data_IF_941372492284
#
_entry.id   IF_941372492284
#
_cell.length_a   1.000
_cell.length_b   1.000
_cell.length_c   1.000
_cell.angle_alpha   90.00
_cell.angle_beta   90.00
_cell.angle_gamma   90.00
#
_symmetry.space_group_name_H-M   'P 1'
#
loop_
_entity.id
_entity.type
_entity.pdbx_description
1 polymer ?
#
# COMPACT_ATOMS: atom_id res chain seq x y z
N UNK A 1 24.30 -1.44 -17.65
CA UNK A 1 24.32 -0.83 -16.36
C UNK A 1 23.62 -2.38 -15.27
N UNK A 2 24.69 -2.48 -14.11
CA UNK A 2 24.11 -3.49 -13.18
C UNK A 2 22.90 -3.27 -12.65
N UNK A 3 21.98 -4.05 -12.49
CA UNK A 3 21.24 -4.38 -11.38
C UNK A 3 21.46 -4.71 -10.17
N UNK A 4 20.77 -3.94 -9.05
CA UNK A 4 21.31 -4.29 -7.52
C UNK A 4 20.70 -6.20 -7.79
N UNK A 5 21.09 -7.12 -5.98
CA UNK A 5 20.77 -7.74 -6.13
C UNK A 5 19.33 -7.90 -5.66
N UNK A 6 19.30 -7.19 -4.94
CA UNK A 6 17.61 -6.55 -3.94
C UNK A 6 16.50 -6.62 -5.31
N UNK A 7 16.64 -5.47 -6.36
CA UNK A 7 16.22 -5.68 -7.71
C UNK A 7 15.62 -6.67 -8.01
N UNK A 8 16.99 -7.76 -8.31
CA UNK A 8 16.79 -8.82 -9.15
C UNK A 8 16.09 -10.09 -8.29
N UNK A 9 16.23 -9.46 -7.14
CA UNK A 9 15.46 -10.88 -6.01
C UNK A 9 13.72 -10.73 -6.05
N UNK A 10 13.12 -9.18 -6.41
CA UNK A 10 12.01 -9.00 -6.44
C UNK A 10 11.04 -9.64 -7.27
N UNK A 11 10.33 -10.70 -7.48
CA UNK A 11 9.65 -11.01 -8.59
C UNK A 11 8.38 -10.26 -9.21
N UNK A 12 8.11 -10.14 -10.22
CA UNK A 12 7.07 -9.10 -10.89
C UNK A 12 5.86 -9.87 -9.94
N UNK A 13 4.91 -8.66 -9.82
CA UNK A 13 3.65 -8.42 -9.44
C UNK A 13 2.95 -9.73 -9.84
N UNK A 14 2.49 -10.94 -9.34
CA UNK A 14 1.51 -12.09 -9.88
C UNK A 14 0.01 -11.38 -10.00
N UNK A 15 -0.43 -10.96 -9.50
CA UNK A 15 -1.77 -10.15 -9.67
C UNK A 15 -1.57 -9.53 -10.97
N UNK A 16 -0.45 -8.94 -11.88
CA UNK A 16 -0.32 -8.52 -13.32
C UNK A 16 0.31 -9.64 -14.27
N UNK A 17 0.55 -10.71 -13.96
CA UNK A 17 0.50 -11.98 -14.57
C UNK A 17 -0.28 -12.65 -15.84
N UNK A 18 -1.29 -11.79 -15.75
CA UNK A 18 -2.45 -12.33 -16.52
C UNK A 18 -2.99 -11.17 -17.23
N UNK A 19 -2.28 -10.11 -17.51
CA UNK A 19 -2.80 -8.90 -18.10
C UNK A 19 -2.44 -8.77 -19.70
N UNK A 20 -1.57 -9.57 -19.94
CA UNK A 20 -1.95 -9.72 -21.30
C UNK A 20 -2.49 -10.30 -22.09
N UNK A 21 -2.71 -11.51 -21.17
CA UNK A 21 -3.89 -12.35 -21.55
C UNK A 21 -5.39 -11.67 -21.98
N UNK A 22 -5.63 -11.14 -21.05
CA UNK A 22 -6.83 -9.97 -20.63
C UNK A 22 -6.71 -9.55 -21.63
N UNK A 23 -5.97 -8.42 -22.13
CA UNK A 23 -6.08 -7.68 -23.43
C UNK A 23 -6.21 -8.60 -24.42
N UNK A 24 -5.17 -9.63 -25.30
CA UNK A 24 -5.55 -10.44 -26.39
C UNK A 24 -7.10 -11.31 -26.00
N UNK A 25 -7.90 -11.27 -25.15
CA UNK A 25 -9.00 -11.64 -24.97
C UNK A 25 -10.22 -10.63 -25.26
N UNK A 26 -9.75 -9.61 -24.56
CA UNK A 26 -10.68 -8.30 -25.31
C UNK A 26 -10.49 -7.71 -26.11
N UNK A 27 -9.44 -7.44 -27.07
CA UNK A 27 -9.13 -7.63 -28.67
C UNK A 27 -10.23 -8.56 -29.09
N UNK A 28 -10.58 -9.93 -29.23
CA UNK A 28 -11.40 -10.45 -29.56
C UNK A 28 -12.82 -10.41 -29.03
N UNK A 29 -13.05 -9.46 -28.74
CA UNK A 29 -14.29 -9.40 -27.75
C UNK A 29 -15.04 -9.69 -26.79
N UNK A 30 -14.04 -10.77 -26.55
CA UNK A 30 -14.26 -11.13 -25.00
C UNK A 30 -14.44 -10.32 -24.07
N UNK A 31 -15.64 -10.09 -23.20
CA UNK A 31 -15.61 -9.89 -21.81
C UNK A 31 -14.64 -10.63 -20.71
N UNK A 32 -13.90 -9.49 -19.88
CA UNK A 32 -13.18 -9.74 -19.10
C UNK A 32 -13.70 -9.18 -17.28
N UNK A 33 -13.84 -10.02 -16.94
CA UNK A 33 -14.09 -8.98 -15.37
C UNK A 33 -12.96 -9.43 -14.41
N UNK A 34 -12.48 -8.54 -14.11
CA UNK A 34 -11.31 -8.13 -13.38
C UNK A 34 -11.72 -8.52 -11.88
N UNK A 35 -11.41 -9.71 -10.93
CA UNK A 35 -11.47 -9.80 -9.79
C UNK A 35 -10.13 -9.91 -9.14
N UNK A 36 -8.89 -9.84 -9.75
CA UNK A 36 -7.46 -9.34 -9.18
C UNK A 36 -6.93 -8.40 -8.73
N UNK A 37 -8.01 -7.24 -9.28
CA UNK A 37 -8.00 -5.46 -8.73
C UNK A 37 -8.79 -5.36 -7.46
N UNK A 38 -8.85 -4.60 -6.51
CA UNK A 38 -9.57 -4.50 -5.77
C UNK A 38 -10.15 -2.78 -6.08
N UNK A 39 -10.44 -2.05 -7.05
CA UNK A 39 -10.59 -1.48 -7.68
C UNK A 39 -12.01 -0.63 -7.34
N UNK A 40 -12.13 -0.03 -7.00
CA UNK A 40 -13.91 0.43 -6.05
C UNK A 40 -14.80 1.00 -7.00
N UNK A 41 -16.15 0.27 -7.20
CA UNK A 41 -17.19 0.55 -8.50
C UNK A 41 -17.99 1.74 -7.94
N UNK A 42 -18.22 2.14 -6.68
CA UNK A 42 -19.12 3.25 -6.10
C UNK A 42 -18.46 4.81 -6.93
N UNK A 43 -18.95 5.93 -7.12
CA UNK A 43 -19.20 7.00 -7.14
C UNK A 43 -18.05 7.73 -5.99
N UNK A 44 -17.37 7.82 -5.91
CA UNK A 44 -16.49 8.81 -5.17
C UNK A 44 -17.44 10.34 -4.72
N UNK A 45 -17.64 10.39 -3.20
CA UNK A 45 -18.39 11.27 -2.29
C UNK A 45 -18.12 12.57 -2.99
N UNK A 46 -18.97 13.34 -3.59
CA UNK A 46 -18.83 14.79 -4.53
C UNK A 46 -18.14 15.47 -3.63
N UNK A 47 -18.32 15.65 -1.96
CA UNK A 47 -17.52 16.09 -1.18
C UNK A 47 -16.08 16.56 -0.89
N UNK A 48 -15.83 15.54 -1.50
CA UNK A 48 -13.78 14.96 -2.37
C UNK A 48 -13.79 16.12 -3.35
N UNK A 49 -14.26 16.08 -4.35
CA UNK A 49 -14.08 16.89 -5.56
C UNK A 49 -14.56 18.43 -5.30
N UNK A 50 -15.89 18.55 -4.43
CA UNK A 50 -16.17 20.06 -3.95
C UNK A 50 -14.42 21.07 -2.95
N UNK A 51 -13.83 19.48 -2.26
CA UNK A 51 -12.77 20.51 -1.41
C UNK A 51 -11.33 20.40 -2.45
N UNK A 52 -11.64 20.13 -3.53
CA UNK A 52 -10.51 19.99 -4.49
C UNK A 52 -10.44 21.40 -4.91
N UNK A 53 -12.03 21.74 -5.45
CA UNK A 53 -12.14 23.02 -6.14
C UNK A 53 -12.28 23.94 -4.84
N UNK A 54 -12.47 24.05 -4.09
CA UNK A 54 -12.67 24.89 -2.62
C UNK A 54 -11.16 25.17 -2.78
N UNK A 55 -10.32 24.52 -2.33
CA UNK A 55 -8.50 24.14 -2.09
C UNK A 55 -7.77 24.84 -3.20
N UNK A 56 -8.40 25.42 -4.15
CA UNK A 56 -7.52 25.68 -5.61
C UNK A 56 -6.33 26.93 -5.10
N UNK A 57 -5.07 26.42 -5.34
CA UNK A 57 -4.24 27.87 -4.92
C UNK A 57 -3.61 28.61 -6.56
N UNK A 58 -3.43 29.47 -6.52
CA UNK A 58 -2.24 29.72 -7.68
C UNK A 58 -1.07 29.45 -7.35
N UNK A 59 -0.49 29.55 -6.68
CA UNK A 59 1.02 28.52 -6.20
C UNK A 59 0.61 27.17 -5.85
N UNK A 60 1.36 26.56 -5.64
CA UNK A 60 1.29 25.01 -4.63
C UNK A 60 2.98 25.03 -4.54
N UNK A 61 2.85 25.11 -3.35
CA UNK A 61 4.42 25.35 -2.62
C UNK A 61 4.69 24.07 -2.05
N UNK A 62 5.84 23.85 -1.71
CA UNK A 62 6.32 22.19 -0.54
C UNK A 62 5.35 22.62 0.22
N UNK A 63 5.07 21.35 0.68
CA UNK A 63 4.49 21.21 1.85
C UNK A 63 5.89 21.08 3.13
N UNK A 64 5.39 20.75 4.47
CA UNK A 64 6.13 20.81 5.46
C UNK A 64 6.50 18.80 5.61
N UNK A 65 8.33 18.87 5.92
CA UNK A 65 8.73 17.21 5.77
C UNK A 65 7.51 16.55 6.47
N UNK A 66 6.98 16.84 7.42
CA UNK A 66 6.01 15.58 7.92
C UNK A 66 4.80 15.67 7.28
N UNK A 67 4.15 16.54 6.75
CA UNK A 67 2.92 16.76 6.06
C UNK A 67 2.22 17.87 6.60
N UNK A 68 1.14 18.61 5.68
CA UNK A 68 0.99 19.88 5.76
C UNK A 68 0.07 19.91 7.55
N UNK A 69 -0.09 21.01 8.56
CA UNK A 69 -0.34 20.38 9.51
C UNK A 69 -1.75 20.28 9.71
N UNK A 70 -3.07 20.71 8.63
CA UNK A 70 -4.20 20.71 8.46
C UNK A 70 -4.48 19.16 8.49
N UNK A 71 -3.21 18.95 7.54
CA UNK A 71 -3.97 17.42 7.50
C UNK A 71 -3.67 16.25 8.83
N UNK A 72 -2.79 16.68 9.14
CA UNK A 72 -2.39 16.01 10.28
C UNK A 72 -3.51 16.04 11.38
N UNK A 73 -3.33 17.32 11.92
CA UNK A 73 -4.79 17.41 12.89
C UNK A 73 -5.83 16.49 12.12
N UNK A 74 -6.54 16.70 10.91
CA UNK A 74 -7.42 15.65 10.49
C UNK A 74 -7.17 14.21 10.69
N UNK A 75 -6.21 13.82 10.75
CA UNK A 75 -5.60 12.31 11.13
C UNK A 75 -5.74 12.18 12.33
N UNK A 76 -4.95 12.95 13.15
CA UNK A 76 -5.28 12.90 14.39
C UNK A 76 -7.14 12.76 15.03
N UNK A 77 -7.44 13.66 14.68
CA UNK A 77 -9.13 13.40 14.70
C UNK A 77 -10.13 12.27 14.52
N UNK A 78 -9.81 11.32 12.79
CA UNK A 78 -10.24 10.43 12.67
C UNK A 78 -9.61 9.51 13.84
N UNK A 79 -8.42 9.36 14.10
CA UNK A 79 -8.24 8.36 14.78
C UNK A 79 -8.47 8.28 16.31
N UNK A 80 -8.97 9.47 16.75
CA UNK A 80 -9.41 9.51 18.05
C UNK A 80 -10.88 8.99 18.48
N UNK A 81 -11.36 9.07 16.94
CA UNK A 81 -12.94 8.92 16.94
C UNK A 81 -13.38 7.16 17.33
N UNK A 82 -11.73 6.42 16.73
CA UNK A 82 -12.00 4.91 16.88
C UNK A 82 -10.97 4.03 17.54
N UNK A 83 -10.51 5.43 19.19
CA UNK A 83 -9.96 4.77 19.87
C UNK A 83 -8.38 5.11 20.03
N UNK A 84 -8.32 5.58 19.33
CA UNK A 84 -6.88 5.55 19.21
C UNK A 84 -6.18 6.98 18.94
N UNK A 85 -5.03 7.41 20.32
CA UNK A 85 -4.45 8.54 20.34
C UNK A 85 -2.94 8.98 19.54
N UNK A 86 -2.83 9.78 18.58
CA UNK A 86 -1.44 10.12 18.62
C UNK A 86 -1.50 11.95 18.85
N UNK A 87 -0.02 12.12 18.81
CA UNK A 87 0.81 13.17 19.00
C UNK A 87 1.00 13.57 17.40
N UNK A 88 0.85 15.22 17.59
CA UNK A 88 1.59 15.79 16.55
C UNK A 88 2.87 15.14 15.34
N UNK A 89 3.48 14.78 16.40
CA UNK A 89 4.69 14.01 15.91
C UNK A 89 4.81 12.64 15.44
N UNK A 90 4.05 12.06 15.77
CA UNK A 90 3.76 10.20 15.86
C UNK A 90 3.04 10.51 14.31
N UNK A 91 3.13 11.12 13.77
CA UNK A 91 2.34 11.10 12.25
C UNK A 91 3.29 12.00 11.23
N UNK A 92 3.36 10.79 10.29
CA UNK A 92 4.21 11.49 9.10
C UNK A 92 3.36 10.89 7.71
N UNK A 93 3.19 11.99 7.49
CA UNK A 93 2.66 11.99 5.55
C UNK A 93 3.32 11.78 4.79
N UNK A 94 2.55 10.29 3.72
CA UNK A 94 3.51 10.04 2.50
C UNK A 94 2.32 9.68 1.38
N UNK A 95 3.09 9.58 0.45
CA UNK A 95 2.28 9.46 -0.95
C UNK A 95 1.13 8.00 -1.35
N UNK A 96 0.84 7.66 -0.10
CA UNK A 96 0.23 6.78 -0.29
C UNK A 96 0.60 5.43 0.72
N UNK A 97 0.04 4.59 0.96
CA UNK A 97 0.47 3.76 2.18
C UNK A 97 1.60 2.68 1.58
N UNK A 98 1.65 2.49 -0.18
CA UNK A 98 3.44 1.74 -0.36
C UNK A 98 4.25 2.53 0.28
N UNK A 99 4.41 3.92 0.00
CA UNK A 99 5.68 4.80 0.64
C UNK A 99 5.77 4.58 2.05
N UNK A 100 4.57 4.33 2.66
CA UNK A 100 4.40 4.49 4.54
C UNK A 100 5.05 2.70 4.80
N UNK A 101 4.82 2.01 4.29
CA UNK A 101 5.11 0.49 4.15
C UNK A 101 6.35 0.38 4.14
N UNK A 102 7.31 1.10 2.89
CA UNK A 102 8.44 1.14 2.90
C UNK A 102 9.17 1.57 3.34
N UNK A 103 9.06 3.18 4.18
CA UNK A 103 9.50 3.95 5.31
C UNK A 103 9.71 2.90 6.67
N UNK A 104 8.28 2.63 6.90
CA UNK A 104 8.29 1.26 8.07
C UNK A 104 9.39 0.41 7.93
N UNK A 105 9.24 -0.24 7.02
CA UNK A 105 10.85 -1.67 6.99
C UNK A 105 11.98 -1.29 6.65
N UNK A 106 12.40 -0.07 6.11
CA UNK A 106 13.70 0.28 6.28
C UNK A 106 13.72 1.04 7.15
N UNK A 107 12.95 1.59 8.51
CA UNK A 107 13.03 1.80 9.88
C UNK A 107 13.33 0.72 10.62
N UNK A 108 12.61 -0.49 10.56
CA UNK A 108 12.91 -1.40 11.39
C UNK A 108 13.49 -3.00 11.11
N UNK A 109 14.24 -2.70 9.82
CA UNK A 109 15.13 -4.21 9.46
C UNK A 109 16.46 -3.42 9.17
N UNK A 110 17.37 -4.74 9.82
CA UNK A 110 18.53 -5.21 9.57
C UNK A 110 18.25 -5.84 8.34
N UNK A 111 19.75 -6.04 7.87
CA UNK A 111 20.10 -7.37 6.48
C UNK A 111 19.74 -8.43 7.68
N UNK A 112 18.84 -9.27 6.41
CA UNK A 112 18.54 -10.68 7.34
C UNK A 112 17.67 -10.98 8.02
N UNK A 113 16.97 -9.48 8.46
CA UNK A 113 15.80 -10.09 9.48
C UNK A 113 14.43 -10.67 9.17
N UNK A 114 13.72 -11.18 9.60
CA UNK A 114 12.75 -12.16 9.04
C UNK A 114 11.26 -11.54 9.72
N UNK A 115 10.14 -11.23 8.61
CA UNK A 115 9.16 -10.45 8.91
C UNK A 115 8.22 -11.97 8.62
N UNK A 116 7.45 -11.55 9.92
CA UNK A 116 6.11 -12.80 9.90
C UNK A 116 5.04 -12.63 9.00
N UNK A 117 4.32 -12.98 7.93
CA UNK A 117 3.47 -12.34 6.81
C UNK A 117 2.29 -13.51 7.11
N UNK A 118 1.06 -13.74 7.46
CA UNK A 118 0.06 -14.89 7.22
C UNK A 118 -0.24 -14.13 6.10
N UNK A 119 -0.29 -15.55 5.21
CA UNK A 119 -0.66 -16.13 3.78
C UNK A 119 -2.33 -16.49 3.78
N UNK A 120 -3.08 -15.75 2.58
CA UNK A 120 -2.51 -15.07 1.27
C UNK A 120 -2.11 -13.27 1.94
N UNK A 121 -1.09 -13.12 1.27
CA UNK A 121 -0.61 -11.51 1.35
C UNK A 121 -0.72 -10.38 0.41
N UNK A 122 -1.28 -9.33 0.62
CA UNK A 122 -0.98 -8.71 -0.77
C UNK A 122 0.50 -8.44 -1.03
N UNK A 123 1.10 -8.55 -2.81
CA UNK A 123 2.20 -9.10 -3.01
C UNK A 123 3.31 -8.25 -2.78
N UNK A 124 3.38 -6.77 -2.32
CA UNK A 124 4.23 -5.75 -2.62
C UNK A 124 4.80 -5.43 -1.41
N UNK A 125 4.15 -6.29 0.02
CA UNK A 125 4.89 -6.66 1.28
C UNK A 125 5.72 -6.82 1.39
N UNK A 126 5.94 -8.31 0.13
CA UNK A 126 7.48 -8.71 0.23
C UNK A 126 8.84 -8.08 -0.72
N UNK A 127 7.81 -7.02 -1.49
CA UNK A 127 8.89 -6.38 -2.44
C UNK A 127 9.55 -5.15 -1.06
N UNK A 128 8.63 -4.61 -0.46
CA UNK A 128 9.23 -3.79 0.69
C UNK A 128 10.09 -4.26 1.57
N UNK A 129 10.00 -5.35 1.96
CA UNK A 129 11.05 -6.15 3.01
C UNK A 129 11.96 -6.25 2.52
N UNK A 130 12.12 -7.47 0.82
CA UNK A 130 13.03 -7.42 0.29
C UNK A 130 14.19 -6.27 0.16
N UNK A 131 13.17 -5.24 -0.44
CA UNK A 131 14.56 -3.80 -0.36
C UNK A 131 14.72 -3.26 0.69
N UNK A 132 14.39 -3.38 2.00
CA UNK A 132 14.78 -2.91 3.16
C UNK A 132 15.86 -3.82 3.84
N UNK A 133 16.00 -5.46 2.69
CA UNK A 133 17.08 -6.09 3.59
C UNK A 133 16.94 -7.17 4.31
N UNK A 134 15.52 -7.59 4.09
CA UNK A 134 14.46 -8.58 5.07
C UNK A 134 14.52 -9.74 4.38
N UNK A 135 13.65 -10.45 4.85
CA UNK A 135 13.12 -11.77 4.42
C UNK A 135 11.94 -12.07 4.65
N UNK A 136 10.86 -12.47 4.03
CA UNK A 136 9.55 -12.91 4.56
C UNK A 136 9.27 -14.60 4.89
N UNK A 137 8.99 -15.08 6.24
CA UNK A 137 8.54 -15.93 6.38
C UNK A 137 7.08 -16.27 6.88
N UNK A 138 6.53 -17.10 5.41
CA UNK A 138 5.21 -17.04 5.70
C UNK A 138 4.20 -18.02 6.40
N UNK A 139 3.50 -16.99 6.99
CA UNK A 139 2.57 -18.06 8.01
C UNK A 139 1.32 -18.64 7.36
N UNK A 140 1.32 -20.10 6.77
CA UNK A 140 0.53 -20.60 6.18
C UNK A 140 -1.15 -20.71 6.84
N UNK A 141 -2.07 -20.04 6.42
CA UNK A 141 -3.73 -19.82 6.42
C UNK A 141 -4.26 -20.72 5.21
N UNK A 142 -5.25 -21.01 5.94
CA UNK A 142 -6.85 -21.89 5.14
C UNK A 142 -8.10 -21.34 4.83
N UNK A 143 -8.97 -21.42 3.68
CA UNK A 143 -9.92 -20.66 4.04
C UNK A 143 -11.02 -21.52 4.71
N UNK A 144 -10.57 -23.17 4.96
CA UNK A 144 -11.15 -23.60 5.83
C UNK A 144 -11.02 -23.18 7.34
N UNK A 145 -10.08 -23.02 7.48
CA UNK A 145 -9.65 -22.69 8.63
C UNK A 145 -10.49 -20.75 9.60
N UNK A 146 -11.01 -20.26 8.29
CA UNK A 146 -11.28 -18.82 8.10
C UNK A 146 -10.20 -17.89 8.41
N UNK A 147 -9.11 -18.06 7.29
CA UNK A 147 -7.73 -17.69 7.67
C UNK A 147 -6.96 -17.39 9.12
N UNK A 148 -7.08 -17.86 9.85
CA UNK A 148 -6.72 -18.26 11.15
C UNK A 148 -5.20 -18.75 10.86
N UNK A 149 -4.23 -18.33 11.71
CA UNK A 149 -2.82 -18.94 12.08
C UNK A 149 -3.46 -19.54 13.51
N UNK A 150 -2.61 -20.52 13.55
CA UNK A 150 -2.02 -21.24 14.81
C UNK A 150 -1.40 -20.18 15.88
N UNK A 151 -1.87 -20.30 17.25
CA UNK A 151 -1.08 -19.40 17.99
C UNK A 151 0.02 -20.30 18.57
#
# INVERSE_FOLDING_TARGET
MKLSRKICDCAQSPIRKFYPYAVAAQQRGIRIHQLNIGQPDIQTPPAFFEAIEAGRRDVLAYAESPGIPVLIEAIRAYYARIGASFETQDILVTTGGSEALLMAMLCILDEGDEVLIPEPYYPNYFTFIRMAGGRVHPIPTSPEDGYRYAE
#
